data_IF_788343670771
#
_entry.id   IF_788343670771
#
_cell.length_a   1.000
_cell.length_b   1.000
_cell.length_c   1.000
_cell.angle_alpha   90.00
_cell.angle_beta   90.00
_cell.angle_gamma   90.00
#
_symmetry.space_group_name_H-M   'P 1'
#
loop_
_entity.id
_entity.type
_entity.pdbx_description
1 polymer ?
#
# COMPACT_ATOMS: atom_id res chain seq x y z
N UNK A 1 -12.37 -8.37 9.92
CA UNK A 1 -11.04 -7.71 9.11
C UNK A 1 -11.72 -7.98 7.39
N UNK A 2 -11.26 -9.77 6.86
CA UNK A 2 -12.17 -9.59 6.23
C UNK A 2 -13.56 -9.32 5.02
N UNK A 3 -14.15 -9.10 5.80
CA UNK A 3 -15.58 -9.02 5.59
C UNK A 3 -15.41 -7.57 5.14
N UNK A 4 -15.21 -6.45 6.17
CA UNK A 4 -14.72 -4.96 5.23
C UNK A 4 -13.75 -4.77 4.27
N UNK A 5 -12.82 -5.65 4.08
CA UNK A 5 -11.83 -6.08 2.67
C UNK A 5 -12.87 -6.45 1.31
N UNK A 6 -13.86 -7.62 1.56
CA UNK A 6 -14.94 -7.61 0.43
C UNK A 6 -15.27 -6.90 0.39
N UNK A 7 -15.94 -6.63 1.27
CA UNK A 7 -17.29 -5.14 0.61
C UNK A 7 -16.47 -3.87 0.42
N UNK A 8 -14.98 -3.76 0.40
CA UNK A 8 -14.35 -3.10 -0.39
C UNK A 8 -14.07 -3.46 -1.90
N UNK A 9 -13.28 -4.57 -1.73
CA UNK A 9 -12.98 -4.81 -3.08
C UNK A 9 -14.58 -5.21 -3.86
N UNK A 10 -15.21 -5.40 -3.70
CA UNK A 10 -16.92 -5.59 -4.84
C UNK A 10 -16.85 -4.07 -4.51
N UNK A 11 -17.25 -2.86 -4.32
CA UNK A 11 -17.46 -1.87 -4.33
C UNK A 11 -16.54 -1.31 -5.40
N UNK A 12 -15.27 -1.45 -5.40
CA UNK A 12 -14.70 -0.64 -6.65
C UNK A 12 -14.49 -1.23 -7.52
N UNK A 13 -14.67 -3.00 -8.11
CA UNK A 13 -15.16 -3.59 -8.08
C UNK A 13 -16.70 -3.63 -9.33
N UNK A 14 -17.34 -2.95 -8.49
CA UNK A 14 -18.50 -2.40 -9.12
C UNK A 14 -18.25 -0.88 -10.21
N UNK A 15 -17.78 0.03 -9.27
CA UNK A 15 -17.34 1.39 -9.84
C UNK A 15 -16.16 1.01 -10.90
N UNK A 16 -16.03 0.26 -11.83
CA UNK A 16 -15.09 -0.23 -12.58
C UNK A 16 -13.46 0.15 -12.19
N UNK A 17 -13.06 -0.03 -10.79
CA UNK A 17 -11.71 0.64 -10.68
C UNK A 17 -10.44 -0.13 -10.75
N UNK A 18 -9.25 -0.18 -10.91
CA UNK A 18 -8.56 -0.69 -10.86
C UNK A 18 -7.95 -0.31 -9.33
N UNK A 19 -7.59 -1.38 -8.50
CA UNK A 19 -6.86 -1.41 -7.28
C UNK A 19 -5.91 -2.59 -6.84
N UNK A 20 -5.12 -2.45 -6.12
CA UNK A 20 -4.45 -3.64 -5.59
C UNK A 20 -4.22 -3.52 -3.89
N UNK A 21 -4.18 -4.69 -3.73
CA UNK A 21 -4.21 -4.54 -1.89
C UNK A 21 -3.14 -4.10 -1.32
N UNK A 22 -2.89 -3.50 -0.47
CA UNK A 22 -1.20 -3.21 -0.07
C UNK A 22 -1.69 -2.97 1.74
N UNK A 23 -0.31 -2.56 2.13
CA UNK A 23 -0.21 -1.98 3.73
C UNK A 23 -0.57 -3.45 4.58
N UNK A 24 -1.04 -3.39 5.87
CA UNK A 24 -1.04 -4.33 6.50
C UNK A 24 -1.38 -6.05 6.31
N UNK A 25 -2.46 -6.14 5.71
CA UNK A 25 -3.39 -7.30 4.87
C UNK A 25 -2.51 -7.85 4.09
N UNK A 26 -1.73 -6.87 3.46
CA UNK A 26 -0.62 -7.60 1.58
C UNK A 26 0.66 -8.09 2.64
N UNK A 27 1.03 -7.66 3.61
CA UNK A 27 2.47 -7.96 4.18
C UNK A 27 1.90 -9.38 4.61
N UNK A 28 0.77 -9.64 5.44
CA UNK A 28 0.12 -10.89 6.10
C UNK A 28 0.20 -12.08 4.74
N UNK A 29 -0.44 -11.45 3.78
CA UNK A 29 -0.36 -11.91 2.81
C UNK A 29 0.91 -12.61 2.00
N UNK A 30 1.73 -12.01 2.07
CA UNK A 30 3.44 -11.79 1.81
C UNK A 30 4.28 -13.04 2.61
N UNK A 31 4.09 -12.62 3.85
CA UNK A 31 4.91 -12.84 4.87
C UNK A 31 4.23 -13.53 5.89
N UNK A 32 4.38 -13.36 7.27
CA UNK A 32 3.54 -14.11 8.44
C UNK A 32 2.08 -12.74 8.70
N UNK A 33 1.54 -13.87 9.51
CA UNK A 33 0.41 -13.37 10.35
C UNK A 33 0.69 -12.40 11.36
N UNK A 34 0.05 -11.33 10.92
CA UNK A 34 0.47 -9.90 11.70
C UNK A 34 -0.98 -9.11 12.11
N UNK A 35 -1.41 -8.32 13.39
CA UNK A 35 -2.62 -7.89 13.42
C UNK A 35 -2.42 -6.37 12.57
N UNK A 36 -3.58 -6.28 11.89
CA UNK A 36 -3.70 -5.16 11.23
C UNK A 36 -5.22 -4.24 11.73
N UNK A 37 -5.69 -3.35 11.76
CA UNK A 37 -7.01 -2.71 12.16
C UNK A 37 -7.78 -1.88 10.92
N UNK A 38 -6.64 -1.77 9.73
CA UNK A 38 -7.14 -1.32 8.36
C UNK A 38 -6.96 -1.81 7.49
N UNK A 39 -7.87 -1.63 6.18
CA UNK A 39 -7.85 -2.02 5.55
C UNK A 39 -7.25 -1.07 4.23
N UNK A 40 -5.41 -1.51 3.46
CA UNK A 40 -5.45 -0.56 2.15
C UNK A 40 -5.19 -0.84 1.00
N UNK A 41 -5.75 0.06 0.19
CA UNK A 41 -6.26 -0.31 -1.20
C UNK A 41 -5.38 0.56 -1.91
N UNK A 42 -4.39 0.49 -2.88
CA UNK A 42 -3.43 1.69 -3.89
C UNK A 42 -5.03 1.63 -4.81
N UNK A 43 -5.34 2.55 -5.39
CA UNK A 43 -6.38 2.36 -6.33
C UNK A 43 -5.75 3.36 -7.37
N UNK A 44 -5.65 3.23 -8.95
CA UNK A 44 -5.16 3.53 -10.04
C UNK A 44 -6.61 5.26 -10.53
N UNK A 45 -6.15 6.05 -10.68
CA UNK A 45 -6.58 7.33 -10.82
C UNK A 45 -5.79 8.04 -11.97
N UNK A 46 -6.76 8.78 -12.92
CA UNK A 46 -5.58 9.79 -13.58
C UNK A 46 -5.29 11.12 -13.25
N UNK A 47 -5.93 11.44 -12.28
CA UNK A 47 -5.79 12.77 -11.59
C UNK A 47 -6.86 12.87 -10.28
N UNK A 48 -6.99 13.72 -9.37
CA UNK A 48 -7.21 14.09 -8.17
C UNK A 48 -8.78 14.52 -8.89
N UNK A 49 -9.20 14.82 -9.75
CA UNK A 49 -10.71 15.22 -9.46
C UNK A 49 -11.17 13.87 -10.48
N UNK A 50 -10.57 12.73 -10.26
CA UNK A 50 -11.29 11.29 -10.83
C UNK A 50 -10.51 10.63 -9.30
N UNK A 51 -10.06 11.00 -8.64
CA UNK A 51 -10.33 10.23 -7.11
C UNK A 51 -11.27 10.77 -6.44
N UNK A 52 -11.34 11.91 -6.44
CA UNK A 52 -12.73 12.94 -5.78
C UNK A 52 -13.95 12.24 -6.23
N UNK A 53 -13.98 11.64 -7.74
CA UNK A 53 -15.26 11.20 -8.26
C UNK A 53 -15.62 10.01 -7.45
N UNK A 54 -14.40 8.90 -7.61
CA UNK A 54 -14.69 7.89 -6.77
C UNK A 54 -14.83 7.84 -5.82
N UNK A 55 -14.26 8.83 -4.91
CA UNK A 55 -14.58 8.80 -3.34
C UNK A 55 -16.53 9.54 -3.49
N UNK A 56 -16.88 10.48 -3.82
CA UNK A 56 -17.95 10.54 -3.98
C UNK A 56 -19.34 9.65 -4.09
N UNK A 57 -18.45 8.73 -5.20
CA UNK A 57 -19.17 7.02 -5.85
C UNK A 57 -19.48 6.69 -4.63
N UNK A 58 -18.44 6.24 -3.92
CA UNK A 58 -18.32 5.46 -2.20
C UNK A 58 -19.29 5.94 -1.26
N UNK A 59 -20.08 6.82 -1.84
CA UNK A 59 -20.78 7.20 -0.65
C UNK A 59 -22.04 6.49 -0.73
N UNK A 60 -22.52 5.71 -1.79
CA UNK A 60 -23.56 5.06 -2.27
C UNK A 60 -23.42 3.31 -2.17
N UNK A 61 -22.32 3.22 -1.58
CA UNK A 61 -22.19 2.00 -1.36
C UNK A 61 -21.71 2.08 0.58
N UNK A 62 -22.11 3.12 1.15
CA UNK A 62 -21.88 3.31 3.07
C UNK A 62 -20.80 3.97 3.06
N UNK A 63 -19.71 4.07 2.37
CA UNK A 63 -18.32 4.85 2.90
C UNK A 63 -18.80 6.11 3.16
N UNK A 64 -18.22 6.54 4.38
CA UNK A 64 -18.26 7.98 4.67
C UNK A 64 -16.48 8.61 5.25
N UNK A 65 -16.65 9.75 4.27
CA UNK A 65 -14.83 10.11 4.45
C UNK A 65 -14.45 10.62 5.85
N UNK A 66 -13.79 10.38 6.42
CA UNK A 66 -13.06 10.64 7.81
C UNK A 66 -12.06 11.37 7.90
N UNK A 67 -11.25 11.35 6.61
CA UNK A 67 -10.07 12.28 6.69
C UNK A 67 -9.56 12.13 5.02
N UNK A 68 -9.14 13.05 4.72
CA UNK A 68 -8.03 13.45 3.03
C UNK A 68 -6.84 13.86 3.67
N UNK A 69 -5.53 12.80 2.96
CA UNK A 69 -4.37 13.08 3.29
C UNK A 69 -3.50 14.49 1.65
N UNK A 70 -2.82 15.29 1.37
CA UNK A 70 -2.31 15.66 0.56
C UNK A 70 -1.13 15.19 0.59
N UNK A 71 -0.49 15.14 -0.45
CA UNK A 71 1.18 14.87 -0.61
C UNK A 71 1.56 16.83 -0.63
N UNK A 72 2.10 17.00 0.23
CA UNK A 72 2.67 18.42 0.32
C UNK A 72 3.57 18.97 -1.32
N UNK A 73 4.48 17.95 -1.15
CA UNK A 73 5.49 18.40 -2.52
C UNK A 73 4.94 18.73 -3.21
N UNK A 74 3.85 17.56 -3.91
CA UNK A 74 3.26 17.60 -4.90
C UNK A 74 1.71 17.80 -5.33
N UNK A 75 1.23 18.58 -4.56
CA UNK A 75 0.05 18.82 -4.26
C UNK A 75 -1.39 17.98 -4.68
N UNK A 76 -0.95 16.89 -4.63
CA UNK A 76 -1.53 15.67 -4.86
C UNK A 76 -2.75 14.92 -3.69
N UNK A 77 -3.72 14.57 -4.01
CA UNK A 77 -4.41 13.84 -2.97
C UNK A 77 -3.81 12.72 -2.99
N UNK A 78 -2.92 12.40 -1.96
CA UNK A 78 -1.95 11.36 -1.68
C UNK A 78 -3.31 9.81 -0.70
N UNK A 79 -4.04 10.37 -0.11
CA UNK A 79 -4.61 9.37 0.33
C UNK A 79 -6.48 10.06 0.97
N UNK A 80 -7.39 9.36 0.53
CA UNK A 80 -8.64 9.71 1.43
C UNK A 80 -8.89 8.03 2.65
N UNK A 81 -9.19 8.77 3.53
CA UNK A 81 -9.50 7.80 4.88
C UNK A 81 -11.17 7.71 4.81
N UNK A 82 -11.67 6.45 5.10
CA UNK A 82 -12.84 6.14 5.15
C UNK A 82 -13.28 5.07 5.92
N UNK A 83 -14.50 5.30 6.15
CA UNK A 83 -15.52 4.06 7.37
C UNK A 83 -15.99 3.83 6.65
N UNK A 84 -15.88 2.61 6.38
CA UNK A 84 -17.26 1.71 5.73
C UNK A 84 -18.00 1.27 6.60
N UNK A 85 -19.64 0.25 6.38
CA UNK A 85 -20.48 0.16 6.57
C UNK A 85 -20.32 -0.94 8.13
N UNK A 86 -19.20 -1.76 8.29
CA UNK A 86 -18.82 -2.21 9.41
C UNK A 86 -17.92 -1.75 10.23
N UNK A 87 -17.86 0.20 10.29
CA UNK A 87 -16.73 0.62 11.19
C UNK A 87 -15.19 0.34 10.75
N UNK A 88 -14.54 -0.26 9.98
CA UNK A 88 -13.67 -0.84 9.77
C UNK A 88 -12.80 0.48 8.83
N UNK A 89 -11.92 1.07 9.18
CA UNK A 89 -11.33 2.02 8.25
C UNK A 89 -10.49 1.73 6.73
N UNK A 90 -11.04 2.01 5.94
CA UNK A 90 -10.29 1.56 4.34
C UNK A 90 -9.83 3.06 3.97
N UNK A 91 -8.72 2.91 4.15
CA UNK A 91 -7.35 4.09 3.42
C UNK A 91 -6.90 3.39 2.08
N UNK A 92 -7.46 4.21 1.22
CA UNK A 92 -7.95 4.63 -0.28
C UNK A 92 -6.33 5.57 -0.79
N UNK A 93 -5.03 4.90 -1.59
CA UNK A 93 -4.01 5.54 -1.38
C UNK A 93 -3.86 6.07 -3.13
N UNK A 94 -3.90 7.13 -3.36
CA UNK A 94 -3.78 7.46 -4.88
C UNK A 94 -2.48 7.73 -5.29
N UNK A 95 -2.04 8.74 -4.28
CA UNK A 95 -0.31 9.32 -5.13
C UNK A 95 0.13 9.24 -3.47
N UNK A 96 0.54 8.55 -2.80
CA UNK A 96 1.15 8.40 -1.04
C UNK A 96 2.36 8.15 -1.78
N UNK A 97 2.52 7.65 -2.58
CA UNK A 97 4.49 6.98 -2.65
C UNK A 97 4.27 7.46 -5.01
N UNK A 98 3.83 7.69 -5.14
CA UNK A 98 4.27 8.18 -6.53
C UNK A 98 3.76 6.96 -7.27
N UNK A 99 4.19 5.69 -7.03
CA UNK A 99 3.71 4.51 -7.77
C UNK A 99 2.55 3.49 -7.72
N UNK A 100 1.64 3.90 -7.45
CA UNK A 100 0.49 3.18 -6.84
C UNK A 100 -0.01 2.77 -8.31
N UNK A 101 -0.26 3.59 -9.44
CA UNK A 101 -0.36 3.19 -10.75
C UNK A 101 0.66 1.74 -10.87
N UNK A 102 1.99 1.70 -10.82
CA UNK A 102 3.07 0.29 -10.99
C UNK A 102 2.27 -0.99 -10.33
N UNK A 103 1.90 -0.11 -8.55
CA UNK A 103 1.32 -1.19 -8.03
C UNK A 103 0.25 -2.05 -8.25
N UNK A 104 -0.79 -1.37 -8.85
CA UNK A 104 -2.32 -1.91 -9.79
C UNK A 104 -1.50 -2.53 -10.61
N UNK A 105 -0.78 -1.97 -11.42
CA UNK A 105 -1.01 -2.75 -12.68
C UNK A 105 0.23 -4.28 -12.45
N UNK A 106 0.80 -4.09 -11.87
CA UNK A 106 1.35 -5.14 -11.54
C UNK A 106 1.42 -6.15 -10.19
N UNK A 107 -0.21 -6.06 -9.66
CA UNK A 107 -0.77 -6.62 -8.45
C UNK A 107 -1.04 -7.91 -9.26
N UNK A 108 -1.05 -9.17 -8.18
CA UNK A 108 -1.25 -10.80 -8.50
C UNK A 108 -2.73 -10.51 -7.85
N UNK A 109 -3.12 -11.99 -8.29
CA UNK A 109 -4.94 -12.09 -7.97
C UNK A 109 -4.04 -13.54 -6.94
N UNK A 110 -4.59 -13.12 -5.70
CA UNK A 110 -4.23 -14.43 -4.39
C UNK A 110 -6.06 -14.28 -4.41
N UNK A 111 -6.08 -16.45 -3.55
CA UNK A 111 -7.39 -15.82 -3.09
C UNK A 111 -7.07 -16.37 -1.21
N UNK A 112 -7.56 -15.22 -0.82
CA UNK A 112 -7.66 -15.16 1.08
C UNK A 112 -8.29 -15.47 1.46
N UNK A 113 -9.05 -16.40 0.97
CA UNK A 113 -10.44 -17.33 1.95
C UNK A 113 -11.44 -17.65 0.58
N UNK A 114 -11.75 -18.77 1.07
CA UNK A 114 -12.86 -19.28 -0.27
C UNK A 114 -13.86 -18.57 -1.17
N UNK A 115 -13.48 -17.76 -2.12
CA UNK A 115 -14.31 -17.16 -2.78
C UNK A 115 -13.98 -15.61 -2.74
N UNK A 116 -12.97 -15.47 -2.59
CA UNK A 116 -12.37 -14.05 -2.38
C UNK A 116 -10.74 -14.19 -2.53
N UNK A 117 -10.89 -13.44 -4.25
CA UNK A 117 -9.77 -13.32 -4.75
C UNK A 117 -9.43 -11.89 -4.66
N UNK A 118 -8.33 -10.74 -4.52
CA UNK A 118 -8.02 -10.04 -4.21
C UNK A 118 -6.51 -9.38 -5.38
N UNK A 119 -6.44 -8.98 -5.92
CA UNK A 119 -5.17 -8.19 -6.34
C UNK A 119 -4.29 -7.43 -5.65
N UNK A 120 -3.03 -8.10 -5.20
CA UNK A 120 -2.18 -8.12 -3.86
C UNK A 120 -1.07 -7.34 -4.27
N UNK A 121 -0.16 -6.34 -4.03
CA UNK A 121 1.00 -5.53 -4.51
C UNK A 121 1.92 -6.92 -4.19
N UNK A 122 2.63 -6.81 -5.15
CA UNK A 122 3.96 -7.53 -5.32
C UNK A 122 4.68 -7.13 -4.10
N UNK A 123 5.86 -8.58 -3.59
CA UNK A 123 6.88 -8.25 -2.42
C UNK A 123 7.80 -6.72 -2.76
N UNK A 124 8.28 -6.54 -4.32
CA UNK A 124 8.69 -5.60 -4.77
C UNK A 124 8.10 -3.93 -4.28
N UNK A 125 7.32 -4.25 -4.92
CA UNK A 125 6.35 -3.13 -4.12
C UNK A 125 6.38 -2.62 -3.04
N UNK A 126 5.56 -3.48 -2.49
CA UNK A 126 6.04 -3.90 -0.52
C UNK A 126 7.31 -3.02 0.36
N UNK A 127 7.95 -4.11 -0.58
CA UNK A 127 9.19 -3.28 0.44
C UNK A 127 9.73 -1.82 -0.42
N UNK A 128 9.43 -1.90 -1.39
CA UNK A 128 9.71 -0.06 -1.80
C UNK A 128 9.06 0.87 -0.77
N UNK A 129 7.87 0.59 -1.13
CA UNK A 129 6.98 1.90 0.13
C UNK A 129 7.35 1.46 1.40
N UNK A 130 7.46 0.37 2.05
CA UNK A 130 7.89 0.27 3.51
C UNK A 130 9.48 0.84 3.79
N UNK A 131 10.42 0.73 2.48
CA UNK A 131 11.56 1.81 2.72
C UNK A 131 10.74 3.48 2.57
N UNK A 132 10.22 3.78 1.69
CA UNK A 132 9.29 5.05 1.87
C UNK A 132 9.11 5.27 3.15
N UNK A 133 8.20 4.53 3.85
CA UNK A 133 7.74 4.55 4.94
C UNK A 133 8.03 4.66 6.17
N UNK A 134 9.34 4.10 6.26
CA UNK A 134 10.26 3.64 7.34
C UNK A 134 10.61 4.97 7.80
N UNK A 135 10.24 5.01 9.07
CA UNK A 135 10.85 6.25 10.06
C UNK A 135 10.73 5.60 11.46
N UNK A 136 11.68 6.56 12.20
CA UNK A 136 12.12 6.15 14.01
C UNK A 136 10.51 6.69 14.65
N UNK A 137 9.37 6.98 14.10
CA UNK A 137 8.32 7.05 15.03
C UNK A 137 7.29 5.64 14.28
N UNK A 138 7.43 5.24 13.61
CA UNK A 138 6.75 3.81 12.29
C UNK A 138 7.65 2.17 13.06
N UNK A 139 7.67 1.97 14.04
CA UNK A 139 8.72 0.84 13.82
C UNK A 139 8.11 -0.60 13.12
N UNK A 140 6.84 -0.29 13.09
CA UNK A 140 5.80 -1.33 12.49
C UNK A 140 6.46 -1.45 11.06
N UNK A 141 6.57 -0.68 10.54
CA UNK A 141 7.65 -0.37 8.78
C UNK A 141 8.82 -1.25 8.46
N UNK A 142 9.54 -1.21 9.46
CA UNK A 142 11.09 -1.85 9.68
C UNK A 142 10.62 -3.42 9.68
N UNK A 143 10.09 -3.52 10.88
CA UNK A 143 9.52 -5.19 11.25
C UNK A 143 8.43 -5.75 9.98
N UNK A 144 7.72 -5.13 9.28
CA UNK A 144 7.23 -5.20 7.76
C UNK A 144 8.28 -5.86 6.94
N UNK A 145 9.06 -4.46 6.78
CA UNK A 145 10.65 -4.77 5.55
C UNK A 145 11.30 -6.42 5.82
N UNK A 146 11.59 -6.58 6.97
CA UNK A 146 12.31 -7.77 7.67
C UNK A 146 11.47 -8.80 7.56
N UNK A 147 10.29 -8.72 7.56
CA UNK A 147 9.48 -10.07 7.66
C UNK A 147 9.31 -10.25 6.09
N UNK A 148 9.17 -8.91 5.61
CA UNK A 148 9.17 -9.55 3.85
C UNK A 148 10.23 -9.67 3.10
N UNK A 149 11.70 -9.54 3.99
CA UNK A 149 12.49 -10.20 3.05
C UNK A 149 12.81 -11.68 3.36
N UNK A 150 13.07 -11.83 4.22
CA UNK A 150 12.77 -13.52 5.13
C UNK A 150 12.08 -14.40 4.23
N UNK A 151 10.97 -14.12 4.12
CA UNK A 151 9.87 -14.72 3.59
C UNK A 151 9.74 -14.85 2.09
N UNK A 152 10.66 -13.91 1.76
CA UNK A 152 10.27 -14.08 0.36
C UNK A 152 12.08 -13.79 0.01
N UNK A 153 12.80 -14.56 0.12
CA UNK A 153 14.11 -14.61 0.03
C UNK A 153 14.98 -14.23 -1.68
N UNK A 154 14.15 -14.68 -2.69
CA UNK A 154 14.13 -14.35 -3.94
C UNK A 154 13.44 -13.49 -4.65
N UNK A 155 13.47 -12.39 -3.46
CA UNK A 155 12.78 -11.35 -4.04
C UNK A 155 13.70 -10.18 -5.19
N UNK A 156 13.25 -9.67 -6.30
CA UNK A 156 14.03 -9.24 -6.87
C UNK A 156 14.72 -7.53 -6.63
N UNK A 157 15.38 -7.98 -5.73
CA UNK A 157 16.21 -6.77 -5.65
C UNK A 157 16.24 -5.34 -6.61
N UNK A 158 16.38 -5.59 -8.06
CA UNK A 158 16.73 -4.16 -8.76
C UNK A 158 14.91 -4.02 -8.96
N UNK A 159 14.29 -4.83 -9.15
CA UNK A 159 12.72 -4.40 -8.90
C UNK A 159 12.66 -3.63 -7.92
N UNK A 160 13.09 -3.63 -6.35
CA UNK A 160 13.10 -2.67 -5.45
C UNK A 160 12.84 -1.28 -5.80
N UNK A 161 15.11 -1.39 -5.98
CA UNK A 161 15.63 -0.26 -6.54
C UNK A 161 15.12 0.85 -7.67
N UNK A 162 14.49 0.08 -8.54
CA UNK A 162 14.02 0.79 -10.01
C UNK A 162 12.52 1.31 -9.48
N UNK A 163 11.67 0.83 -8.33
CA UNK A 163 10.35 1.61 -7.70
C UNK A 163 11.02 2.41 -7.11
N UNK A 164 12.13 2.61 -5.85
CA UNK A 164 12.76 3.50 -5.65
C UNK A 164 13.07 4.71 -6.32
N UNK A 165 13.56 4.55 -7.27
CA UNK A 165 13.97 5.06 -8.16
C UNK A 165 12.92 6.29 -8.87
N UNK A 166 11.67 4.96 -9.29
CA UNK A 166 10.32 5.65 -9.89
C UNK A 166 10.50 7.05 -8.91
N UNK A 167 9.69 6.61 -7.52
CA UNK A 167 9.64 7.82 -6.45
C UNK A 167 10.33 8.42 -6.24
N UNK A 168 11.73 8.46 -6.58
CA UNK A 168 12.89 9.57 -6.41
C UNK A 168 12.23 10.57 -7.36
N UNK A 169 12.63 9.93 -8.58
CA UNK A 169 12.76 10.52 -10.16
C UNK A 169 10.97 11.76 -10.00
N UNK A 170 9.96 10.85 -9.15
CA UNK A 170 8.65 11.82 -9.23
C UNK A 170 8.67 12.84 -8.41
N UNK A 171 9.69 12.87 -7.41
CA UNK A 171 9.53 13.86 -6.22
C UNK A 171 8.49 13.52 -5.16
N UNK A 172 8.86 11.93 -4.60
CA UNK A 172 7.69 11.35 -3.55
C UNK A 172 8.76 11.01 -2.70
N UNK A 173 9.81 10.87 -2.69
CA UNK A 173 10.74 10.49 -1.38
C UNK A 173 11.13 11.54 -0.60
N UNK A 174 9.70 12.45 -0.03
CA UNK A 174 9.89 13.37 1.14
C UNK A 174 11.55 14.40 1.41
N UNK A 175 12.42 14.58 0.25
CA UNK A 175 13.58 14.88 0.73
C UNK A 175 14.64 13.69 0.63
N UNK A 176 14.58 12.38 1.46
CA UNK A 176 15.37 11.39 1.36
C UNK A 176 15.91 10.80 0.63
N UNK A 177 17.09 10.06 0.45
CA UNK A 177 17.88 9.03 -0.32
C UNK A 177 17.42 7.73 -0.04
N UNK A 178 16.35 7.42 -0.87
CA UNK A 178 15.68 5.89 -0.83
C UNK A 178 17.01 5.00 -1.02
N UNK A 179 17.74 4.97 -1.77
CA UNK A 179 18.91 4.17 -2.03
C UNK A 179 19.70 3.61 -0.49
N UNK A 180 20.04 5.24 -0.16
CA UNK A 180 20.85 4.56 1.37
C UNK A 180 19.65 4.24 2.47
N UNK A 181 18.85 4.58 2.24
CA UNK A 181 17.50 4.10 3.53
C UNK A 181 17.42 2.42 2.92
N UNK A 182 17.15 2.22 2.07
CA UNK A 182 17.53 0.70 1.44
C UNK A 182 18.58 -0.35 2.36
N UNK A 183 19.82 0.59 2.15
CA UNK A 183 21.06 -0.36 2.42
C UNK A 183 20.84 -0.22 4.30
N UNK A 184 20.19 0.89 4.89
CA UNK A 184 20.15 0.74 6.06
C UNK A 184 18.55 -0.08 6.76
N UNK A 185 17.57 -0.19 6.30
CA UNK A 185 16.87 -1.37 5.99
C UNK A 185 16.97 -2.77 6.06
N UNK A 186 17.74 -2.65 5.01
CA UNK A 186 18.68 -4.41 4.86
C UNK A 186 19.45 -4.46 5.81
N UNK A 187 20.24 -3.72 6.36
CA UNK A 187 20.81 -4.14 7.20
C UNK A 187 20.03 -4.14 8.66
N UNK A 188 19.07 -3.76 9.01
CA UNK A 188 18.90 -4.21 10.11
C UNK A 188 17.76 -5.35 10.13
N UNK A 189 17.05 -5.23 8.79
CA UNK A 189 16.33 -6.50 8.77
C UNK A 189 17.38 -7.46 8.82
N UNK A 190 18.90 -7.85 8.51
CA UNK A 190 19.56 -9.02 8.72
C UNK A 190 20.08 -9.11 10.29
N UNK A 191 20.48 -8.02 11.19
CA UNK A 191 20.42 -8.20 12.76
C UNK A 191 18.87 -8.76 13.78
N UNK A 192 18.02 -8.10 13.02
CA UNK A 192 16.90 -8.74 13.45
C UNK A 192 16.46 -10.17 13.46
N UNK A 193 17.17 -10.60 12.15
CA UNK A 193 16.62 -12.19 11.94
C UNK A 193 17.95 -13.17 12.26
N UNK A 194 19.13 -12.59 12.98
CA UNK A 194 19.94 -12.99 13.52
C UNK A 194 19.65 -13.19 15.09
N UNK A 195 18.66 -12.42 15.33
CA UNK A 195 18.85 -12.88 17.28
C UNK A 195 17.22 -14.22 17.71
#
# INVERSE_FOLDING_TARGET
MLGALQHAVTALGLLGRDFALVGGIAVTVRSEVRFTRDVDLAVSVRDDSDAEQLIYALREHAYAVTATVEHEGQKRLATARLCGPSGVVCDLLFASSGIEHEVVARATPIELTQGLTVPVARVEELLATKVLAAAKRRPQDEIDFARLVEFNPNYDEAAVRANLSLIMARGYSRGEDLDRKLEACLSRARDMLCE
#
